data_IF_110732267191
#
_entry.id   IF_110732267191
#
_cell.length_a   1.000
_cell.length_b   1.000
_cell.length_c   1.000
_cell.angle_alpha   90.00
_cell.angle_beta   90.00
_cell.angle_gamma   90.00
#
_symmetry.space_group_name_H-M   'P 1'
#
loop_
_entity.id
_entity.type
_entity.pdbx_description
1 polymer ?
#
# COMPACT_ATOMS: atom_id res chain seq x y z
N UNK A 1 10.42 19.92 4.98
CA UNK A 1 9.71 19.50 6.48
C UNK A 1 10.22 18.35 6.81
N UNK A 2 11.55 18.68 7.89
CA UNK A 2 12.04 17.83 9.13
C UNK A 2 11.49 17.28 10.25
N UNK A 3 10.12 16.97 10.11
CA UNK A 3 9.36 16.52 11.06
C UNK A 3 9.60 15.19 11.47
N UNK A 4 10.34 15.08 12.64
CA UNK A 4 9.91 13.78 13.44
C UNK A 4 9.53 12.71 12.48
N UNK A 5 9.78 11.78 12.50
CA UNK A 5 8.52 10.22 11.91
C UNK A 5 7.95 10.19 13.22
N UNK A 6 8.60 9.37 14.13
CA UNK A 6 8.07 8.89 15.53
C UNK A 6 8.40 9.73 16.70
N UNK A 7 7.77 9.21 17.59
CA UNK A 7 7.75 10.26 18.93
C UNK A 7 9.27 10.33 19.63
N UNK A 8 9.92 11.30 19.83
CA UNK A 8 10.80 12.33 19.88
C UNK A 8 12.03 11.76 20.14
N UNK A 9 12.24 10.46 20.47
CA UNK A 9 13.59 9.97 20.75
C UNK A 9 14.59 9.64 19.13
N UNK A 10 13.53 9.23 18.15
CA UNK A 10 14.05 9.26 16.93
C UNK A 10 14.46 10.24 15.94
N UNK A 11 16.15 10.38 15.85
CA UNK A 11 16.48 11.70 14.63
C UNK A 11 16.06 10.96 13.09
N UNK A 12 15.09 10.19 13.02
CA UNK A 12 14.82 9.42 11.87
C UNK A 12 14.04 10.53 11.03
N UNK A 13 13.93 11.15 9.83
CA UNK A 13 12.40 11.87 8.84
C UNK A 13 11.35 10.55 8.39
N UNK A 14 10.48 11.30 8.48
CA UNK A 14 9.14 10.57 7.47
C UNK A 14 9.81 9.65 6.52
N UNK A 15 10.53 10.66 5.59
CA UNK A 15 11.46 10.01 4.41
C UNK A 15 11.72 8.93 4.78
N UNK A 16 13.02 8.93 5.95
CA UNK A 16 13.82 8.66 5.81
C UNK A 16 13.37 6.78 6.26
N UNK A 17 12.38 6.85 7.01
CA UNK A 17 11.26 5.61 7.52
C UNK A 17 10.52 5.11 6.50
N UNK A 18 10.32 6.10 5.47
CA UNK A 18 9.86 5.61 3.66
C UNK A 18 10.89 4.38 3.47
N UNK A 19 11.96 5.55 3.40
CA UNK A 19 13.08 4.69 2.56
C UNK A 19 13.32 3.20 3.27
N UNK A 20 13.49 3.47 4.38
CA UNK A 20 14.01 1.85 5.31
C UNK A 20 12.97 0.82 4.97
N UNK A 21 11.58 1.23 4.97
CA UNK A 21 10.31 0.56 5.00
C UNK A 21 10.52 -0.16 3.36
N UNK A 22 10.95 0.61 2.28
CA UNK A 22 10.91 0.29 1.24
C UNK A 22 11.98 -1.31 0.46
N UNK A 23 13.62 -0.32 1.38
CA UNK A 23 14.17 -0.84 1.09
C UNK A 23 14.42 -2.33 2.00
N UNK A 24 13.48 -2.54 2.67
CA UNK A 24 13.13 -3.81 3.95
C UNK A 24 12.07 -4.80 3.08
N UNK A 25 11.13 -3.82 2.20
CA UNK A 25 10.55 -4.81 1.48
C UNK A 25 10.97 -5.39 0.09
N UNK A 26 11.84 -4.48 -0.64
CA UNK A 26 12.66 -4.90 -1.88
C UNK A 26 13.51 -6.45 -1.50
N UNK A 27 14.34 -5.80 -0.10
CA UNK A 27 15.46 -6.59 0.31
C UNK A 27 14.91 -8.41 0.67
N UNK A 28 13.34 -8.22 1.54
CA UNK A 28 12.77 -9.28 1.99
C UNK A 28 12.03 -9.68 0.66
N UNK A 29 11.41 -9.51 -0.43
CA UNK A 29 11.07 -9.71 -1.38
C UNK A 29 12.17 -10.35 -1.86
N UNK A 30 13.18 -10.28 -2.15
CA UNK A 30 14.68 -10.94 -2.80
C UNK A 30 14.68 -12.30 -1.93
N UNK A 31 14.80 -11.94 -0.51
CA UNK A 31 14.88 -12.97 0.25
C UNK A 31 14.38 -14.19 -0.01
N UNK A 32 12.86 -13.90 0.24
CA UNK A 32 12.02 -14.89 -0.26
C UNK A 32 11.24 -15.54 -1.39
N UNK A 33 12.13 -15.15 -2.59
CA UNK A 33 11.71 -15.32 -3.86
C UNK A 33 10.70 -15.27 -4.14
N UNK A 34 10.22 -14.00 -4.13
CA UNK A 34 8.46 -13.58 -4.38
C UNK A 34 8.82 -13.42 -5.85
N UNK A 35 7.73 -13.44 -6.52
CA UNK A 35 7.77 -12.99 -7.89
C UNK A 35 7.26 -11.74 -8.18
N UNK A 36 7.76 -10.41 -7.36
CA UNK A 36 7.18 -9.76 -8.00
C UNK A 36 7.97 -8.64 -8.88
N UNK A 37 7.13 -8.18 -9.32
CA UNK A 37 7.37 -6.51 -10.56
C UNK A 37 7.05 -5.74 -9.92
N UNK A 38 7.94 -4.56 -10.05
CA UNK A 38 7.75 -3.64 -9.20
C UNK A 38 8.06 -2.46 -10.10
N UNK A 39 7.21 -1.25 -10.04
CA UNK A 39 7.66 0.25 -10.18
C UNK A 39 7.77 1.24 -9.33
N UNK A 40 8.21 2.64 -9.45
CA UNK A 40 8.35 3.21 -8.14
C UNK A 40 7.74 4.87 -9.12
N UNK A 41 6.74 5.38 -7.85
CA UNK A 41 5.97 6.60 -8.24
C UNK A 41 6.21 7.26 -7.24
N UNK A 42 7.17 8.38 -7.53
CA UNK A 42 7.41 9.76 -6.86
C UNK A 42 6.46 10.55 -6.66
N UNK A 43 5.52 11.20 -5.50
CA UNK A 43 4.83 12.77 -5.32
C UNK A 43 5.14 13.00 -4.30
N UNK A 44 5.18 14.41 -4.80
CA UNK A 44 4.90 15.28 -4.18
C UNK A 44 4.16 16.57 -4.37
N UNK A 45 4.13 17.84 -4.79
CA UNK A 45 3.41 19.15 -5.91
C UNK A 45 2.95 18.51 -7.07
N UNK A 46 4.00 17.48 -7.51
CA UNK A 46 3.99 16.34 -8.62
C UNK A 46 3.80 15.32 -8.46
N UNK A 47 3.55 14.63 -9.75
CA UNK A 47 3.93 13.13 -9.70
C UNK A 47 4.58 12.71 -10.81
N UNK A 48 5.66 11.65 -10.55
CA UNK A 48 6.64 11.50 -11.13
C UNK A 48 6.56 9.77 -11.09
N UNK A 49 6.60 9.16 -12.37
CA UNK A 49 7.14 8.22 -12.29
C UNK A 49 8.65 8.09 -12.60
N UNK A 50 9.53 7.28 -11.27
CA UNK A 50 11.22 7.41 -11.29
C UNK A 50 11.33 6.10 -11.93
N UNK A 51 10.52 4.86 -11.78
CA UNK A 51 11.07 3.45 -12.00
C UNK A 51 9.84 2.99 -13.10
N UNK A 52 9.81 2.48 -13.53
CA UNK A 52 9.00 1.58 -14.38
C UNK A 52 9.03 0.52 -14.10
N UNK A 53 7.76 -0.41 -14.08
CA UNK A 53 7.85 -2.11 -13.74
C UNK A 53 9.21 -2.88 -13.89
N UNK A 54 10.02 -3.36 -13.18
CA UNK A 54 11.11 -4.07 -13.10
C UNK A 54 11.19 -5.45 -12.36
N UNK A 55 11.54 -6.68 -12.42
CA UNK A 55 11.92 -7.92 -11.42
C UNK A 55 13.61 -7.20 -11.12
N UNK A 56 14.03 -6.51 -11.40
CA UNK A 56 15.43 -5.89 -10.63
C UNK A 56 15.09 -5.17 -9.68
N UNK A 57 14.78 -5.35 -7.85
CA UNK A 57 14.75 -4.87 -6.94
C UNK A 57 15.89 -3.67 -6.32
N UNK A 58 17.01 -4.57 -7.07
CA UNK A 58 17.98 -3.81 -6.74
C UNK A 58 17.94 -2.23 -7.21
N UNK A 59 17.51 -2.05 -8.57
CA UNK A 59 16.98 -0.54 -9.10
C UNK A 59 16.40 0.22 -8.61
N UNK A 60 15.23 -0.80 -7.98
CA UNK A 60 14.41 -0.46 -7.12
C UNK A 60 15.14 0.32 -6.32
N UNK A 61 15.59 -0.04 -5.37
CA UNK A 61 16.27 0.54 -3.92
C UNK A 61 17.22 1.63 -4.44
N UNK A 62 17.87 1.89 -5.49
CA UNK A 62 18.50 2.88 -5.75
C UNK A 62 17.68 4.21 -6.08
N UNK A 63 16.54 4.09 -6.43
CA UNK A 63 15.91 5.12 -7.13
C UNK A 63 15.01 5.42 -5.55
N UNK A 64 14.82 4.83 -4.44
CA UNK A 64 14.41 5.02 -3.13
C UNK A 64 15.38 5.54 -2.41
N UNK A 65 16.87 5.01 -2.70
CA UNK A 65 17.67 6.15 -1.92
C UNK A 65 18.30 7.21 -1.86
N UNK A 66 17.73 7.67 -3.26
CA UNK A 66 17.78 9.16 -3.85
C UNK A 66 16.69 9.89 -3.88
N UNK A 67 15.42 9.46 -3.32
CA UNK A 67 14.21 10.18 -3.05
C UNK A 67 14.52 11.70 -2.18
N UNK A 68 13.78 12.83 -2.28
CA UNK A 68 13.66 13.58 -1.90
C UNK A 68 12.51 14.51 -1.71
N UNK A 69 12.26 14.64 -0.43
CA UNK A 69 10.85 15.42 0.07
C UNK A 69 10.64 17.07 -0.62
N UNK A 70 9.64 17.36 -1.08
CA UNK A 70 9.74 18.90 -1.61
C UNK A 70 8.14 19.08 -1.23
N UNK A 71 7.58 20.34 -1.18
CA UNK A 71 5.88 20.41 -1.70
C UNK A 71 5.13 20.18 -1.05
N UNK A 72 4.07 19.84 -1.55
CA UNK A 72 3.08 19.43 -0.98
C UNK A 72 2.47 17.95 -0.93
N UNK A 73 1.30 17.41 -0.93
CA UNK A 73 1.28 16.10 -0.68
C UNK A 73 -0.08 15.97 -2.03
N UNK A 74 0.28 15.57 -3.47
CA UNK A 74 -1.05 15.17 -4.17
C UNK A 74 -1.02 13.82 -4.63
N UNK A 75 -1.81 12.79 -3.24
CA UNK A 75 -1.87 11.40 -3.26
C UNK A 75 -2.94 11.37 -3.99
N UNK A 76 -4.07 12.03 -4.38
CA UNK A 76 -5.24 10.63 -5.15
C UNK A 76 -4.63 10.76 -6.59
N UNK A 77 -4.00 12.02 -6.98
CA UNK A 77 -3.22 12.24 -8.60
C UNK A 77 -1.91 11.17 -8.85
N UNK A 78 -0.98 10.92 -7.78
CA UNK A 78 -0.47 9.81 -7.84
C UNK A 78 -1.22 8.26 -7.62
N UNK A 79 -2.26 8.14 -6.87
CA UNK A 79 -2.72 6.89 -7.12
C UNK A 79 -3.12 6.94 -8.33
N UNK A 80 -3.72 7.51 -9.38
CA UNK A 80 -3.84 7.61 -10.34
C UNK A 80 -3.35 7.84 -11.73
N UNK A 81 -2.21 7.92 -11.18
CA UNK A 81 -0.75 7.51 -12.12
C UNK A 81 -0.33 5.94 -11.95
N UNK A 82 -0.44 5.48 -10.08
CA UNK A 82 -0.08 3.90 -10.14
C UNK A 82 -1.28 3.18 -11.06
N UNK A 83 -2.04 3.67 -10.95
CA UNK A 83 -3.53 2.78 -11.42
C UNK A 83 -3.16 2.73 -13.13
N UNK A 84 -3.04 3.70 -13.52
CA UNK A 84 -2.53 3.70 -15.25
C UNK A 84 -1.67 3.13 -15.75
N UNK A 85 -0.41 2.83 -14.73
CA UNK A 85 0.52 2.21 -14.94
C UNK A 85 0.39 0.58 -15.20
N UNK A 86 -0.37 0.33 -13.75
CA UNK A 86 -0.57 -1.03 -13.53
C UNK A 86 -1.99 -1.72 -14.61
N UNK A 87 -2.82 -1.02 -14.91
CA UNK A 87 -3.82 -1.24 -15.85
C UNK A 87 -2.81 -2.25 -16.85
N UNK A 88 -1.43 -1.31 -17.46
CA UNK A 88 -0.84 -1.54 -18.58
C UNK A 88 -0.84 -3.10 -18.35
N UNK A 89 0.56 -3.56 -17.25
CA UNK A 89 0.43 -4.61 -16.62
C UNK A 89 -0.65 -5.97 -16.17
N UNK A 90 -1.48 -5.04 -16.08
CA UNK A 90 -2.73 -6.52 -15.93
C UNK A 90 -3.51 -6.53 -17.45
N UNK A 91 -2.75 -5.91 -17.94
CA UNK A 91 -3.66 -6.09 -20.08
C UNK A 91 -2.42 -6.97 -20.03
N UNK A 92 -1.34 -6.89 -19.75
CA UNK A 92 -0.17 -7.70 -20.51
C UNK A 92 -0.02 -9.13 -19.36
N UNK A 93 -0.51 -9.22 -18.12
CA UNK A 93 -0.12 -10.19 -17.81
C UNK A 93 -1.69 -10.24 -17.24
N UNK A 94 -2.78 -10.49 -17.06
CA UNK A 94 -3.75 -10.93 -16.48
C UNK A 94 -3.72 -12.01 -15.28
N UNK A 95 -2.70 -12.61 -15.41
CA UNK A 95 -3.04 -13.71 -13.72
C UNK A 95 -2.47 -12.94 -12.99
N UNK A 96 -1.48 -11.27 -12.91
CA UNK A 96 -0.74 -10.81 -12.16
C UNK A 96 -1.69 -10.23 -11.01
N UNK A 97 -1.55 -10.19 -10.19
CA UNK A 97 -1.93 -9.26 -8.52
C UNK A 97 -1.71 -8.25 -8.83
N UNK A 98 -2.61 -7.08 -8.93
CA UNK A 98 -1.91 -5.76 -8.95
C UNK A 98 -2.51 -4.77 -7.82
N UNK A 99 -0.75 -3.88 -7.57
CA UNK A 99 -0.99 -3.68 -5.87
C UNK A 99 -0.68 -2.59 -5.92
N UNK A 100 -0.79 -1.07 -5.24
CA UNK A 100 -0.68 -0.13 -4.56
C UNK A 100 0.03 -0.53 -3.57
N UNK A 101 1.26 -0.42 -3.43
CA UNK A 101 1.95 -0.01 -1.89
C UNK A 101 1.89 1.67 -1.47
N UNK A 102 1.26 2.55 -0.97
CA UNK A 102 1.50 3.97 -0.52
C UNK A 102 2.05 4.19 0.51
N UNK A 103 3.13 5.09 0.92
CA UNK A 103 3.57 5.23 1.85
C UNK A 103 3.71 6.79 2.14
N UNK A 104 3.16 7.08 3.21
CA UNK A 104 3.16 8.84 2.97
C UNK A 104 2.30 9.37 4.05
N UNK A 105 2.27 10.52 4.41
CA UNK A 105 1.41 10.89 5.71
C UNK A 105 -0.29 10.55 5.51
N UNK A 106 -0.51 10.59 4.26
CA UNK A 106 -1.56 10.04 4.28
C UNK A 106 -2.84 11.16 4.01
N UNK A 107 -2.21 12.95 3.91
CA UNK A 107 -2.75 13.83 3.23
C UNK A 107 -2.92 14.40 2.42
N UNK A 108 -4.03 14.31 1.58
CA UNK A 108 -3.82 15.24 0.36
C UNK A 108 -3.86 16.84 0.49
N UNK A 109 -3.72 18.18 -0.11
CA UNK A 109 -3.34 19.32 -0.18
C UNK A 109 -3.31 19.92 -1.87
N UNK A 110 -4.27 18.96 -2.66
CA UNK A 110 -4.21 19.62 -3.85
C UNK A 110 -4.32 18.39 -5.21
N UNK A 111 -4.61 17.37 -4.81
CA UNK A 111 -4.89 16.62 -6.10
C UNK A 111 -6.48 17.10 -6.61
N UNK A 112 -5.96 17.22 -8.22
CA UNK A 112 -7.16 17.50 -9.00
C UNK A 112 -8.14 16.18 -9.21
N UNK A 113 -7.42 14.67 -8.68
CA UNK A 113 -8.41 13.67 -8.41
C UNK A 113 -9.04 13.88 -7.44
N UNK A 114 -10.61 13.72 -7.78
CA UNK A 114 -11.19 13.14 -6.50
C UNK A 114 -10.77 11.77 -5.96
N UNK A 115 -11.20 11.74 -4.66
CA UNK A 115 -11.00 10.27 -3.77
C UNK A 115 -11.58 9.28 -3.96
N UNK A 116 -13.07 9.59 -4.36
CA UNK A 116 -14.09 8.78 -4.71
C UNK A 116 -14.06 7.95 -5.88
N UNK A 117 -13.67 8.89 -7.11
CA UNK A 117 -13.83 8.81 -8.58
C UNK A 117 -12.19 7.68 -8.86
N UNK A 118 -10.98 8.07 -7.89
CA UNK A 118 -9.82 7.01 -8.16
C UNK A 118 -10.14 5.94 -7.84
N UNK A 119 -11.34 6.02 -6.39
CA UNK A 119 -11.43 4.33 -5.70
C UNK A 119 -12.10 3.82 -6.37
N UNK A 120 -13.21 4.16 -6.71
CA UNK A 120 -14.03 3.28 -7.63
C UNK A 120 -13.48 2.99 -9.44
N UNK A 121 -12.62 3.33 -9.79
CA UNK A 121 -12.03 2.97 -10.86
C UNK A 121 -10.25 1.87 -10.19
N UNK A 122 -10.08 1.99 -9.21
CA UNK A 122 -9.50 1.20 -8.39
C UNK A 122 -9.83 -0.12 -8.69
N UNK A 123 -10.93 0.06 -7.86
CA UNK A 123 -11.92 -1.41 -7.75
C UNK A 123 -12.60 -1.96 -9.03
N UNK A 124 -12.69 -1.12 -10.25
CA UNK A 124 -13.10 -1.67 -11.62
C UNK A 124 -11.96 -2.71 -11.94
N UNK A 125 -10.90 -2.07 -11.89
CA UNK A 125 -9.15 -2.77 -12.27
C UNK A 125 -8.81 -3.97 -11.46
N UNK A 126 -9.85 -3.96 -10.44
CA UNK A 126 -8.77 -5.10 -9.37
C UNK A 126 -7.88 -4.61 -8.39
N UNK A 127 -7.61 -3.27 -8.49
CA UNK A 127 -6.00 -3.15 -7.99
C UNK A 127 -6.15 -3.13 -6.82
N UNK A 128 -5.32 -3.43 -5.68
CA UNK A 128 -5.34 -3.24 -4.33
C UNK A 128 -4.82 -1.99 -3.71
N UNK A 129 -5.02 -1.46 -3.18
CA UNK A 129 -4.61 0.19 -2.35
C UNK A 129 -3.78 -0.42 -0.81
N UNK A 130 -3.05 -0.84 -0.31
CA UNK A 130 -2.09 -0.64 0.92
C UNK A 130 -1.68 0.14 0.94
N UNK A 131 -2.14 1.08 2.06
CA UNK A 131 -1.38 2.22 2.69
C UNK A 131 -0.61 2.21 4.24
N UNK A 132 0.42 3.01 4.28
CA UNK A 132 1.77 3.28 5.08
C UNK A 132 1.35 4.34 5.57
N UNK A 133 0.41 4.84 7.11
CA UNK A 133 0.52 6.28 6.93
C UNK A 133 1.93 6.40 8.04
N UNK A 134 2.92 7.19 8.29
CA UNK A 134 3.90 7.76 8.34
C UNK A 134 3.76 9.10 8.82
N UNK A 135 3.75 9.33 10.37
CA UNK A 135 3.58 10.53 11.24
C UNK A 135 2.09 10.42 11.02
N UNK A 136 1.84 12.45 11.29
CA UNK A 136 0.26 12.78 11.53
C UNK A 136 -0.17 12.92 10.21
N UNK A 137 -1.81 12.63 10.44
CA UNK A 137 -2.66 12.74 9.30
C UNK A 137 -4.12 13.33 9.66
N UNK A 138 -4.43 14.06 9.18
CA UNK A 138 -5.75 14.96 9.61
C UNK A 138 -7.22 14.28 9.16
N UNK A 139 -7.18 13.60 7.87
CA UNK A 139 -8.56 12.95 7.70
C UNK A 139 -8.16 11.40 7.54
N UNK A 140 -9.05 10.61 7.20
CA UNK A 140 -8.89 9.03 7.12
C UNK A 140 -9.40 8.55 5.94
N UNK A 141 -9.17 9.61 4.61
CA UNK A 141 -9.62 9.32 3.33
C UNK A 141 -8.66 7.92 2.68
N UNK A 142 -7.28 8.01 2.77
CA UNK A 142 -6.77 6.80 2.16
C UNK A 142 -7.20 5.46 3.11
N UNK A 143 -7.78 5.44 4.21
CA UNK A 143 -7.59 4.45 4.66
C UNK A 143 -9.11 3.70 4.18
N UNK A 144 -9.66 4.85 4.11
CA UNK A 144 -11.00 4.26 3.08
C UNK A 144 -10.96 3.86 1.75
N UNK A 145 -10.33 4.33 1.32
CA UNK A 145 -9.67 3.71 -0.33
C UNK A 145 -9.06 2.38 -0.29
N UNK A 146 -8.37 2.15 0.89
CA UNK A 146 -7.53 1.24 1.14
C UNK A 146 -8.52 -0.18 1.62
N UNK A 147 -9.51 0.41 2.11
CA UNK A 147 -10.35 -1.09 3.06
C UNK A 147 -11.08 -1.09 1.47
N UNK A 148 -11.51 -0.13 1.11
CA UNK A 148 -12.66 -0.41 -0.24
C UNK A 148 -12.01 -1.16 -1.16
N UNK A 149 -10.63 -1.35 -1.91
CA UNK A 149 -10.33 -1.51 -2.38
C UNK A 149 -9.89 -3.50 -2.57
N UNK A 150 -10.19 -3.11 -0.63
CA UNK A 150 -9.57 -4.94 -0.32
C UNK A 150 -8.02 -4.95 0.11
N UNK A 151 -7.56 -4.13 0.51
CA UNK A 151 -6.43 -3.49 0.90
C UNK A 151 -6.42 -3.46 2.35
N UNK A 152 -5.30 -2.89 3.11
CA UNK A 152 -5.21 -2.55 4.77
C UNK A 152 -4.51 -1.11 4.59
N UNK A 153 -4.72 -0.27 5.96
CA UNK A 153 -4.00 0.85 6.05
C UNK A 153 -3.46 0.71 7.66
N UNK A 154 -2.21 0.73 6.93
CA UNK A 154 -1.29 0.34 8.93
C UNK A 154 -0.98 2.21 9.27
N UNK A 155 -0.89 2.11 10.56
CA UNK A 155 -0.35 3.47 11.18
C UNK A 155 0.56 3.15 11.94
N UNK A 156 1.74 2.76 11.69
CA UNK A 156 2.81 2.50 12.75
C UNK A 156 3.23 3.87 13.71
N UNK A 157 3.23 3.22 15.24
CA UNK A 157 3.43 4.37 15.99
C UNK A 157 5.27 4.86 15.97
N UNK A 158 6.08 3.56 15.97
CA UNK A 158 7.51 3.40 15.75
C UNK A 158 8.08 2.98 14.50
N UNK A 159 9.10 2.94 14.18
CA UNK A 159 10.27 2.45 13.21
C UNK A 159 10.17 1.13 13.32
N UNK A 160 10.56 0.72 14.51
CA UNK A 160 10.30 -0.70 15.08
C UNK A 160 9.31 -1.54 14.57
N UNK A 161 8.36 -0.61 14.95
CA UNK A 161 6.81 -1.30 14.44
C UNK A 161 6.91 -1.35 12.85
N UNK A 162 6.92 -0.37 12.01
CA UNK A 162 6.90 -0.35 10.38
C UNK A 162 7.98 -1.28 10.37
N UNK A 163 8.83 -1.21 10.99
CA UNK A 163 9.97 -2.58 9.72
C UNK A 163 9.36 -4.07 10.60
N UNK A 164 8.67 -4.27 11.54
CA UNK A 164 8.19 -5.31 12.04
C UNK A 164 6.72 -5.48 11.03
N UNK A 165 6.22 -5.05 10.34
CA UNK A 165 4.96 -4.85 10.00
C UNK A 165 5.39 -5.42 8.52
N UNK A 166 6.52 -4.96 7.97
CA UNK A 166 7.28 -5.34 6.37
C UNK A 166 7.93 -6.48 6.80
N UNK A 167 8.28 -7.14 8.06
CA UNK A 167 9.10 -8.88 8.37
C UNK A 167 7.79 -10.00 7.87
N UNK A 168 6.39 -9.32 7.98
CA UNK A 168 5.45 -10.04 6.99
C UNK A 168 4.77 -10.40 6.28
N UNK A 169 4.97 -11.60 5.48
CA UNK A 169 4.97 -12.47 4.43
C UNK A 169 3.55 -11.65 3.91
N UNK A 170 2.63 -12.21 4.30
CA UNK A 170 1.23 -11.22 4.37
C UNK A 170 0.83 -9.73 4.26
N UNK A 171 2.20 -9.06 4.72
CA UNK A 171 2.46 -7.48 3.97
C UNK A 171 3.34 -7.65 2.80
N UNK A 172 4.47 -8.19 2.40
CA UNK A 172 4.89 -8.43 1.88
C UNK A 172 4.62 -9.00 0.37
N UNK A 173 3.78 -9.80 -0.02
CA UNK A 173 2.73 -10.72 -0.77
C UNK A 173 1.58 -11.12 -0.21
N UNK A 174 0.48 -9.96 -1.68
CA UNK A 174 -0.59 -10.42 -1.99
C UNK A 174 -1.44 -12.08 -2.06
N UNK A 175 -0.31 -13.00 -2.26
CA UNK A 175 -0.74 -14.58 -2.82
C UNK A 175 -0.57 -15.00 -0.98
N UNK A 176 0.07 -14.16 -0.17
CA UNK A 176 -0.24 -15.07 1.09
C UNK A 176 -0.99 -14.85 2.04
N UNK A 177 -2.02 -13.44 1.53
CA UNK A 177 -2.98 -12.37 2.42
C UNK A 177 -4.38 -13.23 1.55
N UNK A 178 -4.90 -13.29 2.75
CA UNK A 178 -6.50 -13.53 2.67
C UNK A 178 -7.03 -12.34 2.57
N UNK A 179 -7.70 -11.81 1.23
CA UNK A 179 -8.07 -10.43 0.53
C UNK A 179 -9.51 -10.58 1.66
N UNK A 180 -9.43 -8.72 1.90
CA UNK A 180 -10.56 -8.35 2.92
C UNK A 180 -11.94 -8.49 1.82
N UNK A 181 -13.06 -8.54 2.44
CA UNK A 181 -14.04 -8.40 1.91
C UNK A 181 -14.03 -7.13 0.65
N UNK A 182 -13.66 -7.17 -0.84
CA UNK A 182 -14.43 -5.69 -1.03
C UNK A 182 -15.61 -5.36 -1.29
N UNK A 183 -15.95 -4.03 -1.48
CA UNK A 183 -17.09 -3.73 -1.46
C UNK A 183 -17.80 -3.55 -2.95
N UNK A 184 -19.27 -3.36 -2.96
CA UNK A 184 -19.35 -3.30 -4.18
C UNK A 184 -18.76 -1.62 -4.75
N UNK A 185 -18.31 -1.55 -5.95
CA UNK A 185 -18.39 0.08 -6.12
C UNK A 185 -19.13 1.16 -6.43
N UNK A 186 -20.44 0.43 -6.81
CA UNK A 186 -21.90 1.80 -6.66
C UNK A 186 -22.25 1.98 -5.25
N UNK A 187 -21.52 1.74 -4.12
CA UNK A 187 -21.52 2.23 -3.30
C UNK A 187 -20.62 3.37 -2.58
N UNK A 188 -19.15 3.33 -3.19
CA UNK A 188 -18.78 4.54 -3.18
C UNK A 188 -19.17 5.31 -4.32
N UNK A 189 -20.26 6.32 -3.86
CA UNK A 189 -21.32 7.28 -4.53
C UNK A 189 -20.10 9.05 -3.87
N UNK A 190 -19.23 8.91 -3.11
CA UNK A 190 -19.14 10.20 -2.27
C UNK A 190 -17.98 10.09 -1.84
N UNK A 191 -16.80 10.93 -1.28
CA UNK A 191 -15.71 10.94 0.01
C UNK A 191 -15.94 10.64 1.51
N UNK A 192 -17.52 10.93 1.72
CA UNK A 192 -17.92 10.96 3.05
C UNK A 192 -18.42 9.14 3.45
N UNK A 193 -18.52 8.36 2.47
CA UNK A 193 -18.32 6.75 3.08
C UNK A 193 -16.96 6.74 3.04
N UNK A 194 -16.10 6.83 1.89
CA UNK A 194 -14.62 6.60 2.78
C UNK A 194 -14.41 6.91 3.81
N UNK A 195 -14.74 8.11 4.46
CA UNK A 195 -14.59 8.35 5.44
C UNK A 195 -15.53 7.63 6.51
N UNK A 196 -16.30 7.35 6.33
CA UNK A 196 -17.17 5.91 7.40
C UNK A 196 -16.63 4.79 7.50
N UNK A 197 -15.80 4.42 6.54
CA UNK A 197 -15.05 3.18 6.63
C UNK A 197 -14.45 2.94 7.92
N UNK A 198 -13.52 4.22 8.09
CA UNK A 198 -13.02 4.37 9.33
C UNK A 198 -13.32 4.25 10.40
N UNK A 199 -14.76 4.69 10.74
CA UNK A 199 -15.36 5.13 11.76
C UNK A 199 -15.53 3.88 12.59
N UNK A 200 -15.70 2.42 12.13
CA UNK A 200 -16.19 1.34 12.06
C UNK A 200 -14.91 0.15 12.20
N UNK A 201 -13.82 0.44 11.74
CA UNK A 201 -12.60 -0.04 11.56
C UNK A 201 -11.27 0.15 12.24
N UNK A 202 -10.84 1.35 11.67
CA UNK A 202 -9.37 1.91 12.51
C UNK A 202 -8.17 1.50 11.55
N UNK A 203 -7.22 1.39 11.93
CA UNK A 203 -6.25 0.76 11.35
C UNK A 203 -5.95 -0.67 11.26
N UNK A 204 -5.41 -0.82 10.34
CA UNK A 204 -4.83 -2.20 10.95
C UNK A 204 -3.91 -2.69 11.94
N UNK A 205 -3.76 -3.69 12.19
CA UNK A 205 -2.77 -4.18 12.85
C UNK A 205 -1.49 -5.02 11.96
N UNK A 206 -2.54 -5.72 11.19
CA UNK A 206 -1.22 -6.96 10.55
C UNK A 206 -2.50 -7.95 9.62
N UNK A 207 -1.84 -8.00 8.49
CA UNK A 207 -2.96 -8.90 7.76
C UNK A 207 -3.10 -10.32 7.75
N UNK A 208 -4.57 -10.97 7.98
CA UNK A 208 -4.17 -12.52 8.02
C UNK A 208 -4.22 -13.32 6.94
N UNK A 209 -3.38 -14.42 7.02
CA UNK A 209 -2.91 -15.43 6.30
C UNK A 209 -3.58 -15.88 5.47
N UNK A 210 -3.32 -16.55 4.22
CA UNK A 210 -4.45 -17.37 3.37
C UNK A 210 -3.98 -18.66 3.67
N UNK A 211 -5.07 -19.62 4.19
CA UNK A 211 -4.23 -21.07 4.47
C UNK A 211 -4.51 -21.83 3.52
N UNK A 212 -3.19 -22.53 2.69
CA UNK A 212 -3.18 -23.28 1.66
C UNK A 212 -4.26 -24.24 1.31
N UNK A 213 -5.01 -23.72 0.45
CA UNK A 213 -6.06 -25.15 0.14
C UNK A 213 -6.13 -26.35 0.56
N UNK A 214 -4.82 -27.22 0.51
CA UNK A 214 -4.47 -28.55 0.85
C UNK A 214 -4.77 -28.79 2.01
N UNK A 215 -4.51 -27.72 3.13
CA UNK A 215 -4.99 -27.86 4.72
C UNK A 215 -6.49 -27.96 5.06
N UNK A 216 -7.57 -27.46 4.11
CA UNK A 216 -8.93 -27.56 4.32
C UNK A 216 -8.87 -29.23 4.10
N UNK A 217 -8.44 -29.71 3.39
CA UNK A 217 -8.64 -31.07 2.97
C UNK A 217 -8.35 -32.59 4.01
N UNK A 218 -8.17 -32.53 5.23
CA UNK A 218 -7.79 -33.26 5.91
C UNK A 218 -7.83 -32.97 7.84
N UNK A 219 -8.56 -33.01 7.84
CA UNK A 219 -9.49 -33.85 9.58
C UNK A 219 -9.74 -34.53 9.64
N UNK A 220 -10.96 -35.65 8.57
CA UNK A 220 -11.74 -36.24 8.75
C UNK A 220 -11.32 -37.99 8.36
N UNK A 221 -9.93 -38.93 9.65
CA UNK A 221 -10.21 -40.37 9.06
C UNK A 221 -9.21 -40.47 10.08
N UNK A 222 -9.40 -40.90 11.64
CA UNK A 222 -9.32 -42.31 12.00
C UNK A 222 -10.17 -41.94 13.18
N UNK A 223 -11.28 -43.34 13.04
CA UNK A 223 -11.98 -43.27 13.93
C UNK A 223 -11.26 -44.92 13.74
N UNK A 224 -10.87 -45.80 14.44
CA UNK A 224 -10.68 -47.68 14.95
C UNK A 224 -9.91 -47.72 15.83
#
# INVERSE_FOLDING_TARGET
MNETCYDSDDKITRLDAVKQLFDNFATRSMAYNFHHVIGLVKFDSSVKTLHTFTENLETFKEHVHNLEANGCTVLYDALKRGMSQLKQVGEQFPDCRLRIICLTDGNDDGSMTEPDAVTTKLMSLNIVVDAIVVGKVDNNMLHGISNATGGCCFKPETSKAGLKLFEMETVLSLEMRKLKKKLDPSYIKSESILVALFANQGYDEKPEVALPSQLNDKVTLTEK
#
